data_IF_948900641120
#
_entry.id   IF_948900641120
#
_cell.length_a   1.000
_cell.length_b   1.000
_cell.length_c   1.000
_cell.angle_alpha   90.00
_cell.angle_beta   90.00
_cell.angle_gamma   90.00
#
_symmetry.space_group_name_H-M   'P 1'
#
loop_
_entity.id
_entity.type
_entity.pdbx_description
1 polymer ?
2 water ?
#
# COMPACT_ATOMS: atom_id res chain seq x y z
N UNK A 6 0.65 22.17 -28.34
CA UNK A 6 0.53 21.04 -27.36
C UNK A 6 -0.64 21.21 -26.40
N UNK A 7 -1.85 20.93 -26.90
CA UNK A 7 -3.08 21.06 -26.11
C UNK A 7 -2.89 20.44 -24.72
N UNK A 8 -3.68 20.92 -23.76
CA UNK A 8 -3.60 20.45 -22.38
C UNK A 8 -3.46 18.93 -22.26
N UNK A 9 -2.31 18.49 -21.75
CA UNK A 9 -2.03 17.07 -21.55
C UNK A 9 -1.53 16.81 -20.14
N UNK A 10 -2.13 15.82 -19.48
CA UNK A 10 -1.75 15.48 -18.11
C UNK A 10 -0.93 14.19 -18.08
N UNK A 11 0.19 14.23 -17.37
CA UNK A 11 1.04 13.06 -17.24
C UNK A 11 1.04 12.63 -15.79
N UNK A 12 0.48 11.44 -15.52
CA UNK A 12 0.46 10.89 -14.16
C UNK A 12 1.65 9.94 -14.15
N UNK A 13 2.74 10.39 -13.52
CA UNK A 13 3.99 9.64 -13.52
C UNK A 13 4.42 8.96 -12.22
N UNK A 14 4.65 7.64 -12.29
CA UNK A 14 5.12 6.93 -11.11
C UNK A 14 6.64 7.07 -11.13
N UNK A 15 7.21 7.51 -10.01
CA UNK A 15 8.65 7.71 -9.91
C UNK A 15 9.44 6.57 -9.24
N UNK A 16 8.75 5.53 -8.77
CA UNK A 16 9.47 4.46 -8.08
C UNK A 16 9.57 4.91 -6.63
N UNK A 17 9.96 4.04 -5.71
CA UNK A 17 9.99 4.46 -4.31
C UNK A 17 11.34 4.80 -3.69
N UNK A 18 12.38 4.88 -4.51
CA UNK A 18 13.70 5.24 -4.00
C UNK A 18 14.53 5.76 -5.15
N UNK A 19 15.59 6.52 -4.85
CA UNK A 19 16.42 7.01 -5.95
C UNK A 19 16.98 5.83 -6.74
N UNK A 20 17.06 5.98 -8.06
CA UNK A 20 17.58 4.90 -8.89
C UNK A 20 16.50 3.96 -9.39
N UNK A 21 15.28 4.14 -8.90
CA UNK A 21 14.19 3.28 -9.33
C UNK A 21 13.27 3.92 -10.35
N UNK A 22 13.75 4.98 -11.03
CA UNK A 22 12.95 5.67 -12.05
C UNK A 22 13.13 5.01 -13.43
N UNK A 23 12.07 4.90 -14.23
CA UNK A 23 12.23 4.29 -15.54
C UNK A 23 12.68 5.39 -16.50
N UNK A 24 13.27 5.00 -17.62
CA UNK A 24 13.72 5.96 -18.62
C UNK A 24 12.56 6.83 -19.14
N UNK A 25 11.42 6.20 -19.44
CA UNK A 25 10.31 6.99 -19.95
C UNK A 25 9.76 7.96 -18.92
N UNK A 26 9.84 7.61 -17.64
CA UNK A 26 9.35 8.52 -16.61
C UNK A 26 10.30 9.74 -16.55
N UNK A 27 11.60 9.48 -16.56
CA UNK A 27 12.61 10.54 -16.51
C UNK A 27 12.34 11.44 -17.73
N UNK A 28 12.24 10.81 -18.90
CA UNK A 28 11.97 11.53 -20.15
C UNK A 28 10.69 12.39 -20.06
N UNK A 29 9.58 11.76 -19.71
CA UNK A 29 8.29 12.46 -19.58
C UNK A 29 8.35 13.72 -18.75
N UNK A 30 8.96 13.63 -17.57
CA UNK A 30 9.06 14.76 -16.65
C UNK A 30 9.98 15.85 -17.19
N UNK A 31 10.98 15.45 -17.96
CA UNK A 31 11.89 16.43 -18.53
C UNK A 31 11.22 17.18 -19.67
N UNK A 32 10.35 16.48 -20.39
CA UNK A 32 9.64 17.08 -21.51
C UNK A 32 8.37 17.83 -21.15
N UNK A 33 7.93 17.71 -19.91
CA UNK A 33 6.73 18.42 -19.48
C UNK A 33 7.05 19.91 -19.34
N UNK A 34 6.01 20.74 -19.23
CA UNK A 34 6.22 22.18 -19.09
C UNK A 34 6.12 22.55 -17.63
N UNK A 35 5.31 21.81 -16.89
CA UNK A 35 5.12 22.02 -15.46
C UNK A 35 5.19 20.66 -14.77
N UNK A 36 5.72 20.63 -13.54
CA UNK A 36 5.85 19.40 -12.79
C UNK A 36 5.43 19.54 -11.34
N UNK A 37 4.26 19.00 -11.02
CA UNK A 37 3.74 19.02 -9.65
C UNK A 37 4.26 17.73 -9.04
N UNK A 38 4.66 17.80 -7.78
CA UNK A 38 5.19 16.63 -7.08
C UNK A 38 4.47 16.50 -5.75
N UNK A 39 3.88 15.33 -5.52
CA UNK A 39 3.18 15.10 -4.28
C UNK A 39 3.88 13.99 -3.52
N UNK A 40 4.21 14.28 -2.26
CA UNK A 40 4.92 13.32 -1.43
C UNK A 40 4.13 12.95 -0.19
N UNK A 41 2.81 13.13 -0.26
CA UNK A 41 1.95 12.82 0.87
C UNK A 41 1.28 11.43 0.81
N UNK A 42 1.18 10.85 -0.39
CA UNK A 42 0.55 9.53 -0.53
C UNK A 42 1.51 8.41 -0.15
N UNK A 43 2.77 8.75 0.09
CA UNK A 43 3.79 7.76 0.42
C UNK A 43 4.72 8.24 1.56
N UNK A 44 4.86 7.43 2.63
CA UNK A 44 5.74 7.81 3.75
C UNK A 44 7.23 7.74 3.38
N UNK A 45 8.04 8.54 4.07
CA UNK A 45 9.48 8.55 3.79
C UNK A 45 9.82 9.03 2.39
N UNK A 46 8.95 9.87 1.83
CA UNK A 46 9.17 10.38 0.47
C UNK A 46 9.85 11.74 0.40
N UNK A 47 10.70 12.04 1.37
CA UNK A 47 11.39 13.34 1.38
C UNK A 47 12.32 13.50 0.18
N UNK A 48 12.92 12.38 -0.22
CA UNK A 48 13.85 12.36 -1.33
C UNK A 48 13.19 12.69 -2.67
N UNK A 49 11.88 12.50 -2.76
CA UNK A 49 11.15 12.71 -4.00
C UNK A 49 11.37 14.05 -4.69
N UNK A 50 10.99 15.14 -4.01
CA UNK A 50 11.17 16.50 -4.53
C UNK A 50 12.55 16.67 -5.16
N UNK A 51 13.59 16.46 -4.37
CA UNK A 51 14.97 16.58 -4.83
C UNK A 51 15.26 15.76 -6.09
N UNK A 52 14.81 14.51 -6.10
CA UNK A 52 15.03 13.61 -7.24
C UNK A 52 14.34 14.10 -8.51
N UNK A 53 13.13 14.62 -8.37
CA UNK A 53 12.38 15.15 -9.51
C UNK A 53 13.13 16.38 -10.03
N UNK A 54 13.28 17.39 -9.15
CA UNK A 54 13.98 18.63 -9.48
C UNK A 54 15.25 18.34 -10.24
N UNK A 55 15.93 17.29 -9.81
CA UNK A 55 17.17 16.85 -10.42
C UNK A 55 16.91 16.46 -11.88
N UNK A 56 15.78 15.81 -12.12
CA UNK A 56 15.41 15.35 -13.45
C UNK A 56 14.83 16.43 -14.37
N UNK A 57 13.99 17.29 -13.81
CA UNK A 57 13.32 18.35 -14.57
C UNK A 57 14.11 19.64 -14.76
N UNK A 58 14.75 20.14 -13.71
CA UNK A 58 15.53 21.36 -13.85
C UNK A 58 15.38 22.45 -12.80
N UNK A 59 14.82 22.11 -11.64
CA UNK A 59 14.63 23.06 -10.54
C UNK A 59 13.84 24.30 -10.91
N UNK A 60 13.33 24.36 -12.14
CA UNK A 60 12.58 25.51 -12.60
C UNK A 60 11.13 25.21 -12.97
N UNK A 61 10.69 23.99 -12.71
CA UNK A 61 9.33 23.59 -13.03
C UNK A 61 8.68 22.78 -11.92
N UNK A 62 9.51 22.12 -11.11
CA UNK A 62 9.01 21.31 -10.01
C UNK A 62 8.19 22.17 -9.04
N UNK A 63 7.08 21.61 -8.57
CA UNK A 63 6.21 22.31 -7.65
C UNK A 63 5.57 21.35 -6.64
N UNK A 64 5.74 21.64 -5.36
CA UNK A 64 5.14 20.82 -4.31
C UNK A 64 3.63 20.95 -4.40
N UNK A 65 2.94 19.81 -4.40
CA UNK A 65 1.48 19.80 -4.46
C UNK A 65 0.96 19.11 -3.19
N UNK A 66 -0.01 19.74 -2.52
CA UNK A 66 -0.57 19.16 -1.31
C UNK A 66 -1.82 18.33 -1.63
N UNK A 67 -2.32 17.62 -0.63
CA UNK A 67 -3.49 16.79 -0.83
C UNK A 67 -4.72 17.61 -1.22
N UNK A 68 -5.06 18.63 -0.44
CA UNK A 68 -6.22 19.45 -0.75
C UNK A 68 -6.08 20.07 -2.13
N UNK A 69 -4.84 20.28 -2.57
CA UNK A 69 -4.61 20.86 -3.89
C UNK A 69 -5.07 19.87 -4.97
N UNK A 70 -4.71 18.61 -4.80
CA UNK A 70 -5.08 17.59 -5.77
C UNK A 70 -6.50 17.06 -5.55
N UNK A 71 -6.97 17.10 -4.31
CA UNK A 71 -8.31 16.62 -4.01
C UNK A 71 -9.38 17.71 -4.02
N UNK A 72 -9.10 18.82 -3.33
CA UNK A 72 -10.03 19.93 -3.25
C UNK A 72 -9.94 20.83 -4.48
N UNK A 73 -8.71 21.23 -4.82
CA UNK A 73 -8.46 22.11 -5.95
C UNK A 73 -7.97 21.36 -7.18
N UNK A 74 -8.48 20.16 -7.37
CA UNK A 74 -8.05 19.34 -8.51
C UNK A 74 -8.49 19.97 -9.82
N UNK A 75 -9.43 20.91 -9.73
CA UNK A 75 -9.95 21.57 -10.94
C UNK A 75 -8.90 22.48 -11.59
N UNK A 76 -7.90 22.88 -10.81
CA UNK A 76 -6.83 23.76 -11.32
C UNK A 76 -5.76 22.95 -12.07
N UNK A 77 -5.31 21.87 -11.46
CA UNK A 77 -4.28 21.01 -12.08
C UNK A 77 -4.74 20.57 -13.48
N UNK A 78 -6.05 20.39 -13.61
CA UNK A 78 -6.65 20.01 -14.89
C UNK A 78 -6.60 21.24 -15.81
N UNK A 79 -5.64 22.06 -15.48
CA UNK A 79 -5.33 23.34 -16.14
C UNK A 79 -5.79 23.39 -17.65
N UNK A 80 -7.10 23.74 -17.82
CA UNK A 80 -7.78 23.90 -19.15
C UNK A 80 -7.95 25.42 -19.41
N UNK A 81 -6.82 26.07 -19.25
CA UNK A 81 -6.69 27.51 -19.39
C UNK A 81 -5.65 27.78 -20.41
N UNK A 82 -4.53 27.32 -20.30
CA UNK A 82 -3.77 27.62 -21.40
C UNK A 82 -3.85 26.29 -22.14
N UNK A 83 -2.79 25.76 -22.59
CA UNK A 83 -2.76 24.44 -23.31
C UNK A 83 -1.36 24.00 -23.11
N UNK A 84 -1.16 23.06 -22.24
CA UNK A 84 0.20 22.65 -21.94
C UNK A 84 0.27 21.23 -21.41
N UNK A 85 1.57 20.86 -21.25
CA UNK A 85 1.87 19.52 -20.73
C UNK A 85 2.18 19.60 -19.24
N UNK A 86 1.27 19.07 -18.42
CA UNK A 86 1.44 19.08 -16.97
C UNK A 86 1.68 17.68 -16.41
N UNK A 87 2.67 17.55 -15.54
CA UNK A 87 2.98 16.26 -14.96
C UNK A 87 2.75 16.26 -13.45
N UNK A 88 2.18 15.17 -12.96
CA UNK A 88 1.95 14.98 -11.53
C UNK A 88 2.78 13.75 -11.20
N UNK A 89 3.75 13.92 -10.31
CA UNK A 89 4.64 12.84 -9.94
C UNK A 89 4.37 12.27 -8.56
N UNK A 90 4.32 10.96 -8.49
CA UNK A 90 4.08 10.23 -7.25
C UNK A 90 5.21 9.23 -7.00
N UNK A 91 5.60 9.04 -5.75
CA UNK A 91 6.62 8.04 -5.46
C UNK A 91 5.83 6.73 -5.72
N UNK A 92 6.50 5.69 -6.18
CA UNK A 92 5.77 4.46 -6.47
C UNK A 92 5.03 4.55 -7.80
N UNK A 93 3.78 4.15 -7.81
CA UNK A 93 2.94 4.20 -9.03
C UNK A 93 1.69 4.98 -8.70
N UNK A 94 1.31 5.92 -9.57
CA UNK A 94 0.11 6.73 -9.31
C UNK A 94 -1.22 6.01 -9.19
N UNK A 95 -1.32 4.79 -9.73
CA UNK A 95 -2.58 4.05 -9.66
C UNK A 95 -2.63 3.06 -8.49
N UNK A 96 -1.55 2.98 -7.73
CA UNK A 96 -1.51 2.05 -6.62
C UNK A 96 -1.66 2.71 -5.27
N UNK A 97 -2.83 2.55 -4.66
CA UNK A 97 -3.06 3.08 -3.33
C UNK A 97 -3.05 4.60 -3.20
N UNK A 98 -3.71 5.27 -4.14
CA UNK A 98 -3.85 6.74 -4.11
C UNK A 98 -5.16 6.97 -4.84
N UNK A 99 -5.72 8.17 -4.77
CA UNK A 99 -6.96 8.43 -5.48
C UNK A 99 -6.74 9.26 -6.75
N UNK A 100 -5.50 9.25 -7.29
CA UNK A 100 -5.19 10.02 -8.49
C UNK A 100 -5.97 9.61 -9.76
N UNK A 101 -6.66 8.47 -9.73
CA UNK A 101 -7.45 8.07 -10.90
C UNK A 101 -8.62 9.05 -11.07
N UNK A 102 -9.03 9.70 -9.97
CA UNK A 102 -10.10 10.68 -10.02
C UNK A 102 -9.59 11.89 -10.79
N UNK A 103 -8.34 12.27 -10.55
CA UNK A 103 -7.77 13.40 -11.26
C UNK A 103 -7.79 13.08 -12.76
N UNK A 104 -7.33 11.88 -13.12
CA UNK A 104 -7.28 11.46 -14.52
C UNK A 104 -8.67 11.44 -15.15
N UNK A 105 -9.68 11.04 -14.37
CA UNK A 105 -11.05 10.97 -14.88
C UNK A 105 -11.64 12.33 -15.19
N UNK A 106 -11.49 13.27 -14.26
CA UNK A 106 -12.02 14.60 -14.50
C UNK A 106 -11.28 15.26 -15.67
N UNK A 107 -9.98 14.99 -15.76
CA UNK A 107 -9.18 15.52 -16.84
C UNK A 107 -9.74 14.98 -18.16
N UNK A 108 -9.86 13.66 -18.24
CA UNK A 108 -10.41 13.03 -19.43
C UNK A 108 -11.76 13.62 -19.81
N UNK A 109 -12.64 13.78 -18.83
CA UNK A 109 -13.97 14.33 -19.08
C UNK A 109 -13.92 15.80 -19.46
N UNK A 110 -12.88 16.48 -18.98
CA UNK A 110 -12.70 17.91 -19.28
C UNK A 110 -11.94 18.13 -20.58
N UNK A 111 -11.85 17.08 -21.39
CA UNK A 111 -11.15 17.18 -22.67
C UNK A 111 -9.66 16.92 -22.72
N UNK A 112 -8.99 17.01 -21.58
CA UNK A 112 -7.53 16.79 -21.50
C UNK A 112 -7.08 15.35 -21.80
N UNK A 113 -5.99 15.21 -22.55
CA UNK A 113 -5.45 13.91 -22.86
C UNK A 113 -4.67 13.43 -21.64
N UNK A 114 -4.85 12.18 -21.23
CA UNK A 114 -4.16 11.66 -20.05
C UNK A 114 -3.24 10.49 -20.35
N UNK A 115 -2.00 10.60 -19.90
CA UNK A 115 -1.02 9.52 -20.11
C UNK A 115 -0.63 9.00 -18.72
N UNK A 116 -0.72 7.69 -18.54
CA UNK A 116 -0.35 7.08 -17.27
C UNK A 116 1.01 6.44 -17.47
N UNK A 117 2.04 7.01 -16.82
CA UNK A 117 3.39 6.45 -16.94
C UNK A 117 3.61 5.62 -15.67
N UNK A 118 3.70 4.29 -15.80
CA UNK A 118 3.90 3.49 -14.58
C UNK A 118 5.25 3.59 -13.86
N UNK A 119 5.21 3.33 -12.56
CA UNK A 119 6.41 3.34 -11.74
C UNK A 119 6.40 2.09 -10.87
N UNK A 120 7.55 1.66 -10.37
CA UNK A 120 7.56 0.49 -9.49
C UNK A 120 7.00 0.92 -8.14
N UNK A 121 5.92 0.28 -7.66
CA UNK A 121 5.41 0.71 -6.37
C UNK A 121 6.01 -0.16 -5.25
N UNK A 122 6.12 0.42 -4.07
CA UNK A 122 6.68 -0.29 -2.94
C UNK A 122 5.78 -1.47 -2.58
N UNK A 123 4.49 -1.34 -2.86
CA UNK A 123 3.56 -2.43 -2.56
C UNK A 123 3.93 -3.65 -3.38
N UNK A 124 4.14 -3.47 -4.68
CA UNK A 124 4.46 -4.57 -5.58
C UNK A 124 5.80 -5.20 -5.20
N UNK A 125 6.78 -4.35 -4.92
CA UNK A 125 8.10 -4.83 -4.54
C UNK A 125 8.02 -5.59 -3.21
N UNK A 126 7.20 -5.12 -2.27
CA UNK A 126 7.06 -5.80 -0.98
C UNK A 126 6.43 -7.18 -1.19
N UNK A 127 5.30 -7.24 -1.92
CA UNK A 127 4.67 -8.53 -2.19
C UNK A 127 5.70 -9.43 -2.84
N UNK A 128 6.43 -8.89 -3.80
CA UNK A 128 7.42 -9.68 -4.51
C UNK A 128 8.53 -10.21 -3.61
N UNK A 129 8.98 -9.40 -2.66
CA UNK A 129 10.05 -9.85 -1.77
C UNK A 129 9.67 -11.04 -0.88
N UNK A 130 8.39 -11.19 -0.54
CA UNK A 130 7.91 -12.29 0.31
C UNK A 130 7.99 -13.62 -0.43
N UNK A 131 7.98 -13.52 -1.76
CA UNK A 131 8.03 -14.63 -2.69
C UNK A 131 6.80 -15.53 -2.65
N UNK A 132 5.72 -15.02 -2.05
CA UNK A 132 4.46 -15.76 -2.01
C UNK A 132 3.87 -15.73 -3.43
N UNK A 133 2.96 -16.65 -3.71
CA UNK A 133 2.39 -16.70 -5.06
C UNK A 133 1.64 -15.45 -5.45
N UNK A 134 2.07 -14.84 -6.54
CA UNK A 134 1.44 -13.61 -7.04
C UNK A 134 -0.06 -13.84 -7.25
N UNK A 135 -0.42 -15.01 -7.78
CA UNK A 135 -1.81 -15.35 -8.08
C UNK A 135 -2.73 -15.39 -6.86
N UNK A 136 -2.15 -15.59 -5.67
CA UNK A 136 -2.94 -15.70 -4.45
C UNK A 136 -3.15 -14.43 -3.68
N UNK A 137 -2.54 -13.33 -4.13
CA UNK A 137 -2.77 -12.08 -3.44
C UNK A 137 -4.18 -11.62 -3.72
N UNK A 138 -4.87 -11.19 -2.67
CA UNK A 138 -6.22 -10.70 -2.82
C UNK A 138 -6.36 -9.21 -2.54
N UNK A 139 -7.47 -8.85 -1.88
CA UNK A 139 -7.74 -7.45 -1.56
C UNK A 139 -6.68 -6.80 -0.67
N UNK A 140 -6.58 -5.48 -0.75
CA UNK A 140 -5.62 -4.72 0.05
C UNK A 140 -6.40 -3.78 0.98
N UNK A 141 -5.96 -3.67 2.23
CA UNK A 141 -6.63 -2.79 3.19
C UNK A 141 -5.58 -1.83 3.76
N UNK A 142 -6.02 -0.77 4.42
CA UNK A 142 -5.07 0.16 5.04
C UNK A 142 -5.40 0.18 6.53
N UNK A 143 -4.40 -0.02 7.39
CA UNK A 143 -4.65 -0.01 8.83
C UNK A 143 -4.54 1.46 9.27
N UNK A 144 -5.67 2.05 9.71
CA UNK A 144 -5.71 3.45 10.15
C UNK A 144 -4.97 3.75 11.43
N UNK A 145 -4.43 4.96 11.53
CA UNK A 145 -3.74 5.36 12.73
C UNK A 145 -4.78 5.80 13.75
N UNK A 146 -4.42 5.96 15.02
CA UNK A 146 -5.40 6.39 16.02
C UNK A 146 -5.92 7.81 15.82
N UNK A 147 -5.27 8.58 14.94
CA UNK A 147 -5.70 9.95 14.70
C UNK A 147 -6.92 10.04 13.78
N UNK A 148 -7.39 8.88 13.31
CA UNK A 148 -8.55 8.87 12.42
C UNK A 148 -9.81 8.71 13.29
N UNK A 149 -9.59 8.30 14.53
CA UNK A 149 -10.69 8.11 15.46
C UNK A 149 -11.65 7.03 14.99
N UNK A 150 -11.11 6.01 14.34
CA UNK A 150 -11.95 4.93 13.85
C UNK A 150 -11.41 3.53 14.12
N UNK A 151 -12.29 2.68 14.64
CA UNK A 151 -11.95 1.28 14.89
C UNK A 151 -12.29 0.62 13.56
N UNK A 152 -11.28 0.09 12.87
CA UNK A 152 -11.42 -0.57 11.56
C UNK A 152 -12.20 -1.90 11.49
N UNK A 153 -13.51 -1.87 11.76
CA UNK A 153 -14.31 -3.09 11.71
C UNK A 153 -14.50 -3.60 10.28
N UNK A 154 -14.81 -2.70 9.36
CA UNK A 154 -14.99 -3.14 7.98
C UNK A 154 -13.66 -3.67 7.45
N UNK A 155 -12.55 -3.12 7.96
CA UNK A 155 -11.23 -3.57 7.53
C UNK A 155 -10.95 -5.02 7.95
N UNK A 156 -11.32 -5.36 9.19
CA UNK A 156 -11.11 -6.72 9.68
C UNK A 156 -11.91 -7.67 8.78
N UNK A 157 -13.18 -7.34 8.54
CA UNK A 157 -14.01 -8.18 7.67
C UNK A 157 -13.38 -8.42 6.29
N UNK A 158 -12.80 -7.40 5.66
CA UNK A 158 -12.23 -7.63 4.34
C UNK A 158 -11.08 -8.64 4.43
N UNK A 159 -10.40 -8.66 5.57
CA UNK A 159 -9.32 -9.63 5.71
C UNK A 159 -9.93 -11.01 5.77
N UNK A 160 -11.01 -11.19 6.53
CA UNK A 160 -11.64 -12.51 6.57
C UNK A 160 -12.17 -12.91 5.17
N UNK A 161 -12.63 -11.94 4.40
CA UNK A 161 -13.16 -12.25 3.06
C UNK A 161 -12.05 -12.81 2.18
N UNK A 162 -10.84 -12.28 2.31
CA UNK A 162 -9.71 -12.77 1.54
C UNK A 162 -9.43 -14.19 2.00
N UNK A 163 -9.37 -14.37 3.32
CA UNK A 163 -9.12 -15.69 3.87
C UNK A 163 -10.12 -16.73 3.36
N UNK A 164 -11.40 -16.40 3.34
CA UNK A 164 -12.41 -17.35 2.85
C UNK A 164 -12.25 -17.67 1.35
N UNK A 165 -11.56 -16.79 0.62
CA UNK A 165 -11.35 -17.02 -0.80
C UNK A 165 -10.00 -17.68 -1.02
N UNK A 166 -9.26 -17.87 0.07
CA UNK A 166 -7.93 -18.48 -0.01
C UNK A 166 -6.89 -17.48 -0.53
N UNK A 167 -7.12 -16.19 -0.25
CA UNK A 167 -6.24 -15.14 -0.74
C UNK A 167 -5.42 -14.45 0.36
N UNK A 168 -4.20 -14.04 0.01
CA UNK A 168 -3.30 -13.35 0.95
C UNK A 168 -3.70 -11.88 0.99
N UNK A 169 -3.72 -11.33 2.20
CA UNK A 169 -4.08 -9.92 2.37
C UNK A 169 -2.84 -9.03 2.39
N UNK A 170 -2.93 -7.90 1.72
CA UNK A 170 -1.84 -6.95 1.78
C UNK A 170 -2.41 -5.88 2.70
N UNK A 171 -1.70 -5.56 3.77
CA UNK A 171 -2.21 -4.54 4.68
C UNK A 171 -1.22 -3.39 4.75
N UNK A 172 -1.68 -2.24 4.30
CA UNK A 172 -0.84 -1.05 4.29
C UNK A 172 -1.00 -0.33 5.63
N UNK A 173 0.01 0.45 5.99
CA UNK A 173 0.00 1.21 7.24
C UNK A 173 -0.23 2.70 6.93
N UNK A 174 -1.15 3.30 7.68
CA UNK A 174 -1.49 4.71 7.58
C UNK A 174 -0.24 5.60 7.73
N UNK A 175 -0.38 6.87 7.35
CA UNK A 175 0.71 7.86 7.44
C UNK A 175 0.09 9.15 7.95
N UNK A 176 0.69 9.80 8.92
CA UNK A 176 0.09 11.02 9.46
C UNK A 176 0.52 12.28 8.72
N UNK A 177 0.22 13.44 9.31
CA UNK A 177 0.55 14.75 8.75
C UNK A 177 2.03 14.85 8.35
N UNK A 178 2.89 14.65 9.35
CA UNK A 178 4.34 14.73 9.21
C UNK A 178 4.91 13.82 8.12
N UNK A 179 4.09 12.89 7.64
CA UNK A 179 4.58 11.95 6.64
C UNK A 179 5.27 10.83 7.37
N UNK A 180 4.85 10.60 8.61
CA UNK A 180 5.41 9.56 9.44
C UNK A 180 4.50 8.32 9.40
N UNK A 181 5.05 7.17 9.05
CA UNK A 181 4.22 5.98 8.99
C UNK A 181 3.85 5.42 10.34
N UNK A 182 2.61 4.95 10.44
CA UNK A 182 2.09 4.33 11.64
C UNK A 182 3.00 3.12 11.88
N UNK A 183 3.33 2.82 13.13
CA UNK A 183 4.20 1.68 13.41
C UNK A 183 3.40 0.40 13.27
N UNK A 184 4.08 -0.71 12.92
CA UNK A 184 3.41 -2.01 12.76
C UNK A 184 2.67 -2.39 14.03
N UNK A 185 3.32 -2.19 15.18
CA UNK A 185 2.70 -2.52 16.44
C UNK A 185 1.44 -1.74 16.71
N UNK A 186 1.45 -0.44 16.45
CA UNK A 186 0.24 0.32 16.67
C UNK A 186 -0.81 -0.03 15.61
N UNK A 187 -0.39 -0.15 14.35
CA UNK A 187 -1.36 -0.48 13.30
C UNK A 187 -2.08 -1.80 13.58
N UNK A 188 -1.31 -2.82 13.96
CA UNK A 188 -1.86 -4.14 14.24
C UNK A 188 -2.67 -4.14 15.53
N UNK A 189 -2.24 -3.40 16.54
CA UNK A 189 -3.00 -3.36 17.79
C UNK A 189 -4.44 -2.91 17.63
N UNK A 190 -4.64 -1.82 16.89
CA UNK A 190 -5.97 -1.31 16.66
C UNK A 190 -6.73 -2.26 15.73
N UNK A 191 -6.01 -2.97 14.87
CA UNK A 191 -6.65 -3.94 13.96
C UNK A 191 -7.22 -5.05 14.85
N UNK A 192 -6.43 -5.53 15.80
CA UNK A 192 -6.88 -6.60 16.68
C UNK A 192 -8.03 -6.12 17.57
N UNK A 193 -8.02 -4.85 17.97
CA UNK A 193 -9.13 -4.36 18.77
C UNK A 193 -10.38 -4.39 17.89
N UNK A 194 -10.21 -4.05 16.60
CA UNK A 194 -11.34 -4.07 15.64
C UNK A 194 -11.85 -5.49 15.46
N UNK A 195 -10.92 -6.44 15.41
CA UNK A 195 -11.28 -7.84 15.24
C UNK A 195 -12.14 -8.34 16.40
N UNK A 196 -11.75 -7.98 17.62
CA UNK A 196 -12.50 -8.41 18.79
C UNK A 196 -13.90 -7.81 18.79
N UNK A 197 -14.00 -6.57 18.33
CA UNK A 197 -15.29 -5.88 18.25
C UNK A 197 -16.11 -6.51 17.14
N UNK A 198 -15.48 -6.77 16.00
CA UNK A 198 -16.17 -7.38 14.86
C UNK A 198 -16.64 -8.82 15.11
N UNK A 199 -15.76 -9.67 15.62
CA UNK A 199 -16.13 -11.07 15.88
C UNK A 199 -17.29 -11.11 16.88
N UNK A 200 -17.27 -10.17 17.83
CA UNK A 200 -18.33 -10.08 18.83
C UNK A 200 -19.69 -9.95 18.17
N UNK A 201 -19.84 -8.96 17.28
CA UNK A 201 -21.08 -8.72 16.56
C UNK A 201 -21.36 -9.72 15.43
N UNK A 202 -20.32 -10.39 14.96
CA UNK A 202 -20.47 -11.36 13.88
C UNK A 202 -20.83 -12.73 14.45
N UNK A 203 -20.70 -12.86 15.77
CA UNK A 203 -21.02 -14.12 16.41
C UNK A 203 -19.98 -15.19 16.11
N UNK A 204 -18.72 -14.90 16.43
CA UNK A 204 -17.64 -15.85 16.18
C UNK A 204 -16.43 -15.44 16.98
N UNK A 205 -15.51 -16.38 17.22
CA UNK A 205 -14.31 -16.05 18.00
C UNK A 205 -13.44 -15.08 17.18
N UNK A 206 -12.64 -14.27 17.87
CA UNK A 206 -11.73 -13.33 17.19
C UNK A 206 -10.54 -14.19 16.79
N UNK A 207 -10.14 -14.13 15.51
CA UNK A 207 -9.05 -14.99 15.05
C UNK A 207 -7.81 -14.36 14.46
N UNK A 208 -7.88 -13.10 14.05
CA UNK A 208 -6.72 -12.46 13.43
C UNK A 208 -5.41 -12.46 14.24
N UNK A 209 -5.52 -12.28 15.56
CA UNK A 209 -4.31 -12.23 16.40
C UNK A 209 -3.49 -13.50 16.28
N UNK A 210 -4.18 -14.61 16.06
CA UNK A 210 -3.55 -15.92 15.92
C UNK A 210 -2.94 -16.26 14.55
N UNK A 211 -3.16 -15.40 13.57
CA UNK A 211 -2.58 -15.64 12.24
C UNK A 211 -1.14 -15.16 12.13
N UNK A 212 -0.30 -15.90 11.37
CA UNK A 212 1.09 -15.50 11.17
C UNK A 212 1.01 -14.35 10.18
N UNK A 213 2.11 -13.62 10.01
CA UNK A 213 2.12 -12.51 9.08
C UNK A 213 3.55 -12.20 8.71
N UNK A 214 3.72 -11.43 7.64
CA UNK A 214 5.05 -11.09 7.18
C UNK A 214 5.11 -9.56 7.17
N UNK A 215 6.19 -9.02 7.72
CA UNK A 215 6.41 -7.59 7.78
C UNK A 215 7.49 -7.33 6.74
N UNK A 216 7.20 -6.47 5.76
CA UNK A 216 8.17 -6.22 4.69
C UNK A 216 8.47 -4.75 4.41
N UNK A 217 9.71 -4.46 4.09
CA UNK A 217 10.11 -3.12 3.72
C UNK A 217 10.79 -3.26 2.38
N UNK A 218 10.19 -2.74 1.32
CA UNK A 218 10.82 -2.83 0.02
C UNK A 218 12.01 -1.88 0.04
N UNK A 219 13.09 -2.24 -0.63
CA UNK A 219 14.25 -1.36 -0.65
C UNK A 219 14.82 -1.14 -2.04
N UNK A 220 15.88 -0.34 -2.10
CA UNK A 220 16.58 -0.04 -3.34
C UNK A 220 17.68 -1.08 -3.57
N UNK A 221 18.10 -1.20 -4.83
CA UNK A 221 19.14 -2.15 -5.19
C UNK A 221 18.89 -3.56 -4.73
N UNK A 222 17.62 -3.93 -4.61
CA UNK A 222 17.26 -5.28 -4.17
C UNK A 222 17.40 -5.56 -2.69
N UNK A 223 17.64 -4.53 -1.89
CA UNK A 223 17.81 -4.75 -0.45
C UNK A 223 16.53 -4.66 0.33
N UNK A 224 15.69 -5.68 0.19
CA UNK A 224 14.41 -5.70 0.88
C UNK A 224 14.59 -6.42 2.20
N UNK A 225 13.72 -6.12 3.16
CA UNK A 225 13.77 -6.81 4.44
C UNK A 225 12.44 -7.53 4.59
N UNK A 226 12.50 -8.85 4.85
CA UNK A 226 11.28 -9.66 5.00
C UNK A 226 11.38 -10.39 6.34
N UNK A 227 10.48 -10.03 7.25
CA UNK A 227 10.45 -10.58 8.59
C UNK A 227 9.20 -11.39 8.87
N UNK A 228 9.39 -12.65 9.21
CA UNK A 228 8.28 -13.53 9.51
C UNK A 228 7.86 -13.36 10.97
N UNK A 229 6.57 -13.14 11.19
CA UNK A 229 6.03 -13.02 12.54
C UNK A 229 5.05 -14.17 12.77
N UNK A 230 5.38 -15.05 13.72
CA UNK A 230 4.57 -16.22 14.01
C UNK A 230 3.10 -15.94 14.29
N UNK A 231 2.78 -14.71 14.74
CA UNK A 231 1.40 -14.33 15.03
C UNK A 231 1.28 -12.81 15.00
N UNK A 232 0.11 -12.29 14.64
CA UNK A 232 -0.09 -10.85 14.61
C UNK A 232 -0.11 -10.36 16.06
N UNK A 233 -0.46 -11.24 16.99
CA UNK A 233 -0.48 -10.90 18.41
C UNK A 233 0.94 -10.46 18.80
N UNK A 234 1.93 -11.26 18.40
CA UNK A 234 3.32 -10.95 18.70
C UNK A 234 3.76 -9.62 18.08
N UNK A 235 3.35 -9.38 16.84
CA UNK A 235 3.73 -8.15 16.16
C UNK A 235 3.08 -6.94 16.77
N UNK A 236 1.84 -7.10 17.24
CA UNK A 236 1.08 -5.98 17.82
C UNK A 236 1.77 -5.30 19.00
N UNK A 237 2.63 -6.02 19.70
CA UNK A 237 3.32 -5.43 20.85
C UNK A 237 4.83 -5.27 20.62
N UNK A 238 5.27 -5.49 19.39
CA UNK A 238 6.68 -5.36 19.10
C UNK A 238 7.05 -3.94 18.64
N UNK A 239 8.13 -3.41 19.18
CA UNK A 239 8.61 -2.08 18.78
C UNK A 239 9.72 -2.37 17.77
N UNK A 240 9.34 -2.65 16.52
CA UNK A 240 10.34 -3.00 15.50
C UNK A 240 11.14 -1.80 15.01
N UNK A 241 12.23 -2.07 14.29
CA UNK A 241 13.03 -0.98 13.74
C UNK A 241 12.14 -0.10 12.89
N UNK A 242 12.45 1.20 12.87
CA UNK A 242 11.66 2.11 12.06
C UNK A 242 11.83 1.70 10.61
N UNK A 243 10.83 1.98 9.78
CA UNK A 243 10.92 1.64 8.37
C UNK A 243 9.61 1.91 7.69
N UNK A 244 9.59 1.81 6.36
CA UNK A 244 8.36 2.02 5.60
C UNK A 244 7.94 0.60 5.26
N UNK A 245 6.99 0.08 6.02
CA UNK A 245 6.54 -1.29 5.84
C UNK A 245 5.14 -1.46 5.29
N UNK A 246 4.88 -2.69 4.87
CA UNK A 246 3.56 -3.13 4.46
C UNK A 246 3.53 -4.48 5.16
N UNK A 247 2.33 -4.97 5.45
CA UNK A 247 2.19 -6.24 6.12
C UNK A 247 1.42 -7.23 5.23
N UNK A 248 1.90 -8.46 5.16
CA UNK A 248 1.17 -9.44 4.39
C UNK A 248 0.62 -10.45 5.42
N UNK A 249 -0.69 -10.64 5.41
CA UNK A 249 -1.39 -11.60 6.29
C UNK A 249 -1.83 -12.70 5.29
N UNK A 250 -1.06 -13.78 5.20
CA UNK A 250 -1.38 -14.85 4.27
C UNK A 250 -2.57 -15.73 4.56
N UNK A 251 -3.08 -16.33 3.49
CA UNK A 251 -4.15 -17.31 3.61
C UNK A 251 -3.26 -18.53 3.88
N UNK A 252 -3.87 -19.68 4.12
CA UNK A 252 -3.08 -20.88 4.39
C UNK A 252 -2.06 -21.12 3.28
N UNK A 253 -0.78 -21.14 3.64
CA UNK A 253 0.27 -21.30 2.65
C UNK A 253 0.28 -22.65 1.98
N UNK A 254 0.65 -22.66 0.71
CA UNK A 254 0.76 -23.90 -0.04
C UNK A 254 2.11 -24.48 0.39
N UNK A 255 2.28 -25.78 0.24
CA UNK A 255 3.56 -26.37 0.65
C UNK A 255 4.74 -25.66 0.02
N UNK A 256 4.65 -25.40 -1.28
CA UNK A 256 5.73 -24.70 -1.98
C UNK A 256 5.91 -23.29 -1.40
N UNK A 257 4.81 -22.65 -1.02
CA UNK A 257 4.90 -21.29 -0.46
C UNK A 257 5.62 -21.20 0.88
N UNK A 258 5.42 -22.20 1.74
CA UNK A 258 6.08 -22.25 3.04
C UNK A 258 7.59 -22.29 2.82
N UNK A 259 7.98 -23.05 1.79
CA UNK A 259 9.39 -23.19 1.45
C UNK A 259 9.91 -21.85 0.92
N UNK A 260 9.16 -21.21 0.02
CA UNK A 260 9.55 -19.91 -0.56
C UNK A 260 9.62 -18.83 0.51
N UNK A 261 8.59 -18.72 1.34
CA UNK A 261 8.53 -17.72 2.41
C UNK A 261 9.62 -17.93 3.46
N UNK A 262 9.91 -19.19 3.78
CA UNK A 262 10.95 -19.49 4.76
C UNK A 262 12.29 -18.98 4.21
N UNK A 263 12.56 -19.22 2.93
CA UNK A 263 13.81 -18.74 2.33
C UNK A 263 13.89 -17.21 2.31
N UNK A 264 12.77 -16.57 1.94
CA UNK A 264 12.70 -15.11 1.86
C UNK A 264 12.90 -14.41 3.21
N UNK A 265 12.36 -14.99 4.27
CA UNK A 265 12.48 -14.41 5.59
C UNK A 265 13.69 -14.92 6.38
N UNK A 266 14.50 -15.77 5.75
CA UNK A 266 15.67 -16.33 6.40
C UNK A 266 15.22 -17.16 7.59
N UNK A 267 14.19 -17.97 7.37
CA UNK A 267 13.66 -18.80 8.43
C UNK A 267 13.77 -20.27 8.05
N UNK A 268 13.60 -21.15 9.03
CA UNK A 268 13.69 -22.58 8.81
C UNK A 268 12.32 -23.22 8.88
N UNK A 269 12.06 -24.14 7.97
CA UNK A 269 10.81 -24.85 7.98
C UNK A 269 10.96 -25.94 9.04
N UNK A 270 9.89 -26.27 9.76
CA UNK A 270 8.55 -25.67 9.62
C UNK A 270 8.46 -24.24 10.15
N UNK A 271 7.73 -23.39 9.43
CA UNK A 271 7.51 -22.05 9.91
C UNK A 271 6.57 -22.34 11.06
N UNK A 272 6.68 -21.61 12.16
CA UNK A 272 5.82 -21.84 13.29
C UNK A 272 4.69 -20.83 13.33
N UNK A 273 3.49 -21.33 13.63
CA UNK A 273 2.29 -20.52 13.74
C UNK A 273 1.14 -21.40 14.23
N UNK A 274 0.08 -20.77 14.72
CA UNK A 274 -1.07 -21.49 15.26
C UNK A 274 -1.67 -22.48 14.25
N UNK A 275 -1.54 -23.76 14.56
CA UNK A 275 -2.01 -24.82 13.66
C UNK A 275 -3.48 -25.19 13.68
N UNK A 276 -4.31 -24.36 14.31
CA UNK A 276 -5.74 -24.61 14.31
C UNK A 276 -6.52 -23.38 13.84
N UNK A 277 -5.86 -22.23 13.78
CA UNK A 277 -6.57 -21.00 13.39
C UNK A 277 -7.19 -21.03 11.98
N UNK A 278 -6.46 -21.50 10.98
CA UNK A 278 -6.98 -21.50 9.61
C UNK A 278 -8.18 -22.41 9.43
N UNK A 279 -8.19 -23.56 10.11
CA UNK A 279 -9.30 -24.47 10.00
C UNK A 279 -10.53 -23.83 10.67
N UNK A 280 -10.31 -23.10 11.76
CA UNK A 280 -11.42 -22.42 12.42
C UNK A 280 -11.97 -21.25 11.58
N UNK A 281 -11.09 -20.58 10.84
CA UNK A 281 -11.55 -19.50 9.96
C UNK A 281 -12.42 -20.18 8.89
N UNK A 282 -11.91 -21.28 8.35
CA UNK A 282 -12.58 -22.10 7.33
C UNK A 282 -14.00 -22.42 7.77
N UNK A 283 -14.15 -22.88 9.01
CA UNK A 283 -15.47 -23.21 9.59
C UNK A 283 -16.41 -22.01 9.60
N UNK A 284 -15.91 -20.88 10.05
CA UNK A 284 -16.76 -19.72 10.08
C UNK A 284 -17.06 -19.22 8.67
N UNK A 285 -16.14 -19.47 7.73
CA UNK A 285 -16.38 -19.04 6.36
C UNK A 285 -17.56 -19.84 5.84
N UNK A 286 -17.51 -21.15 6.03
CA UNK A 286 -18.59 -22.03 5.58
C UNK A 286 -19.93 -21.71 6.25
N UNK A 287 -19.90 -21.20 7.47
CA UNK A 287 -21.13 -20.84 8.17
C UNK A 287 -21.72 -19.53 7.64
N UNK A 288 -20.95 -18.80 6.86
CA UNK A 288 -21.44 -17.54 6.31
C UNK A 288 -21.32 -16.37 7.28
N UNK A 289 -20.58 -16.60 8.37
CA UNK A 289 -20.37 -15.58 9.38
C UNK A 289 -19.85 -14.26 8.83
N UNK A 290 -18.87 -14.33 7.93
CA UNK A 290 -18.24 -13.13 7.42
C UNK A 290 -18.94 -12.32 6.33
N UNK A 291 -20.23 -12.57 6.11
CA UNK A 291 -20.99 -11.81 5.12
C UNK A 291 -22.22 -11.25 5.86
N UNK A 292 -22.38 -9.93 5.87
CA UNK A 292 -23.54 -9.35 6.55
C UNK A 292 -24.21 -8.22 5.77
N UNK A 293 -23.47 -7.13 5.45
CA UNK A 293 -22.08 -6.75 5.71
C UNK A 293 -21.93 -5.90 6.98
N UNK A 294 -20.80 -5.21 7.11
CA UNK A 294 -20.53 -4.37 8.27
C UNK A 294 -20.04 -2.99 7.82
#
# INVERSE_FOLDING_TARGET
XARGREAVTLLLVGWGYAPGMQTLEALDAVRRADVVYVESYTMPGSSWLYKSVVEAAGEARVVEASRRDLEERSREIVSRALDAVVAVVTAGDPMVATTHSSLAAEALEAGVAVRYIPGVSGVQAARGATMLSFYRFGGTVTLPGPWRGVTPISVARRIYLNLCAGLHTTALLDVDERGVQLSPGQGVSLLLEADREYAREAGAPALLARLPSVLVEAGAGGGHRVLYWSSLERLSTADVEGGVYSIVIPARLSGVEEWLLAAASGQRRPLEYDRSVYETVEENCKKGVYMEPV
#
